data_IF_916774467059
#
_entry.id   IF_916774467059
#
_cell.length_a   1.000
_cell.length_b   1.000
_cell.length_c   1.000
_cell.angle_alpha   90.00
_cell.angle_beta   90.00
_cell.angle_gamma   90.00
#
_symmetry.space_group_name_H-M   'P 1'
#
loop_
_entity.id
_entity.type
_entity.pdbx_description
1 polymer ?
#
# COMPACT_ATOMS: atom_id res chain seq x y z
N UNK A 1 0.24 -16.57 35.72
CA UNK A 1 0.37 -16.59 34.07
C UNK A 1 -0.25 -15.61 33.65
N UNK A 2 0.36 -14.08 33.24
CA UNK A 2 -0.19 -13.14 33.17
C UNK A 2 -0.09 -13.39 31.50
N UNK A 3 -1.80 -13.52 30.60
CA UNK A 3 -1.22 -13.09 28.62
C UNK A 3 -1.70 -11.56 29.05
N UNK A 4 -0.22 -11.20 27.97
CA UNK A 4 -0.26 -10.11 27.76
C UNK A 4 -1.36 -9.69 26.36
N UNK A 5 -2.04 -8.70 26.63
CA UNK A 5 -3.62 -8.58 26.01
C UNK A 5 -2.85 -8.09 24.73
N UNK A 6 -3.50 -9.11 23.32
CA UNK A 6 -2.81 -8.53 22.31
C UNK A 6 -3.58 -6.81 21.77
N UNK A 7 -2.40 -5.98 21.32
CA UNK A 7 -3.45 -4.80 20.54
C UNK A 7 -4.68 -4.59 19.59
N UNK A 8 -5.68 -4.05 20.47
CA UNK A 8 -6.55 -4.09 19.65
C UNK A 8 -6.25 -4.24 17.72
N UNK A 9 -6.87 -4.72 16.89
CA UNK A 9 -6.49 -4.42 15.64
C UNK A 9 -7.25 -3.43 15.04
N UNK A 10 -6.06 -2.19 15.19
CA UNK A 10 -6.19 -1.18 13.86
C UNK A 10 -6.46 -1.34 12.39
N UNK A 11 -7.62 -1.24 12.27
CA UNK A 11 -7.82 -1.23 10.34
C UNK A 11 -7.62 -0.50 10.10
N UNK A 12 -6.21 -0.99 8.99
CA UNK A 12 -6.03 -0.21 8.01
C UNK A 12 -6.58 0.45 6.91
N UNK A 13 -6.20 1.70 6.44
CA UNK A 13 -6.67 2.15 5.34
C UNK A 13 -7.00 1.56 4.49
N UNK A 14 -7.61 1.30 3.31
CA UNK A 14 -7.89 0.75 2.18
C UNK A 14 -6.89 1.20 0.90
N UNK A 15 -5.85 0.65 0.29
CA UNK A 15 -5.06 1.05 -0.76
C UNK A 15 -5.34 0.21 -1.96
N UNK A 16 -5.77 0.96 -3.01
CA UNK A 16 -6.05 0.82 -4.17
C UNK A 16 -4.46 -0.35 -4.77
N UNK A 17 -4.71 -1.14 -5.41
CA UNK A 17 -3.82 -2.09 -6.61
C UNK A 17 -4.31 -2.30 -7.93
N UNK A 18 -2.91 -1.84 -8.84
CA UNK A 18 -3.00 -1.91 -9.86
C UNK A 18 -1.81 -3.19 -10.84
N UNK A 19 -2.35 -3.36 -11.90
CA UNK A 19 -1.27 -4.23 -12.77
C UNK A 19 -0.23 -3.70 -13.40
N UNK A 20 -0.05 -2.95 -12.58
CA UNK A 20 1.40 -2.28 -13.28
C UNK A 20 2.65 -3.35 -12.95
N UNK A 21 3.28 -3.76 -14.23
CA UNK A 21 4.64 -4.44 -14.25
C UNK A 21 5.70 -4.21 -14.86
N UNK A 22 6.70 -3.95 -14.47
CA UNK A 22 8.57 -3.54 -14.78
C UNK A 22 8.89 -4.91 -15.66
N UNK A 23 9.45 -4.89 -16.22
CA UNK A 23 10.89 -6.29 -16.52
C UNK A 23 11.98 -5.44 -16.75
N UNK A 24 12.36 -6.12 -15.43
CA UNK A 24 14.02 -6.00 -15.54
C UNK A 24 15.02 -6.78 -15.40
N UNK A 25 15.53 -6.75 -16.48
CA UNK A 25 16.80 -8.28 -17.10
C UNK A 25 16.17 -9.66 -17.61
N UNK A 26 14.70 -8.95 -17.72
CA UNK A 26 13.90 -10.47 -18.13
C UNK A 26 13.26 -11.06 -16.55
N UNK A 27 13.48 -10.52 -15.58
CA UNK A 27 12.13 -10.66 -15.13
C UNK A 27 10.95 -9.57 -14.43
N UNK A 28 9.98 -10.63 -14.28
CA UNK A 28 9.12 -9.42 -14.26
C UNK A 28 8.40 -8.98 -12.52
N UNK A 29 8.91 -7.91 -12.54
CA UNK A 29 8.30 -6.93 -11.34
C UNK A 29 7.20 -6.55 -11.12
N UNK A 30 6.34 -6.77 -10.11
CA UNK A 30 4.91 -5.91 -9.98
C UNK A 30 5.19 -5.03 -9.18
N UNK A 31 4.55 -3.78 -9.75
CA UNK A 31 4.19 -2.63 -8.75
C UNK A 31 3.52 -2.05 -8.71
N UNK A 32 2.35 -2.86 -7.61
CA UNK A 32 0.82 -2.23 -7.60
C UNK A 32 0.57 -0.82 -7.04
N UNK A 33 1.62 -0.30 -6.32
CA UNK A 33 1.60 0.82 -5.83
C UNK A 33 2.24 2.23 -6.69
N UNK A 34 2.61 1.86 -7.73
CA UNK A 34 3.27 2.92 -8.55
C UNK A 34 2.48 4.56 -8.38
N UNK A 35 1.64 4.35 -8.27
CA UNK A 35 0.66 5.44 -8.35
C UNK A 35 0.97 6.27 -7.21
N UNK A 36 1.51 5.30 -6.02
CA UNK A 36 1.67 6.60 -4.56
C UNK A 36 3.06 7.12 -5.34
N UNK A 37 3.91 7.10 -6.00
CA UNK A 37 5.28 7.74 -6.32
C UNK A 37 4.82 9.27 -6.49
N UNK A 38 3.53 9.77 -7.01
CA UNK A 38 3.20 11.01 -7.23
C UNK A 38 2.12 11.38 -6.27
N UNK A 39 3.00 12.07 -5.46
CA UNK A 39 2.41 12.38 -4.25
C UNK A 39 1.53 13.55 -4.33
N UNK A 40 1.23 14.16 -5.43
CA UNK A 40 0.92 15.81 -5.47
C UNK A 40 -1.10 15.81 -6.17
N UNK A 41 -1.21 13.93 -6.49
CA UNK A 41 -2.20 13.32 -7.24
C UNK A 41 -3.42 13.26 -5.88
N UNK A 42 -4.53 13.67 -6.38
CA UNK A 42 -5.53 13.80 -5.68
C UNK A 42 -5.81 12.26 -4.99
N UNK A 43 -5.36 11.10 -5.95
CA UNK A 43 -5.41 9.80 -5.64
C UNK A 43 -4.68 9.69 -4.08
N UNK A 44 -3.27 10.09 -3.79
CA UNK A 44 -2.61 10.13 -2.79
C UNK A 44 -2.98 11.04 -1.97
N UNK A 45 -3.19 12.06 -1.86
CA UNK A 45 -4.14 13.12 -1.04
C UNK A 45 -5.11 12.36 -0.31
N UNK A 46 -5.59 11.69 -0.86
CA UNK A 46 -7.32 11.36 -0.68
C UNK A 46 -6.94 9.48 0.52
N UNK A 47 -5.56 8.77 0.07
CA UNK A 47 -5.01 7.86 0.74
C UNK A 47 -4.69 8.46 1.64
N UNK A 48 -3.74 9.53 1.90
CA UNK A 48 -3.35 10.26 3.09
C UNK A 48 -3.78 10.54 4.35
N UNK A 49 -5.37 10.69 3.77
CA UNK A 49 -6.21 11.64 4.75
C UNK A 49 -6.99 10.59 5.72
N UNK A 50 -6.86 8.70 4.70
CA UNK A 50 -7.62 7.68 5.15
C UNK A 50 -6.91 7.32 6.92
#
# INVERSE_FOLDING_TARGET
>A
MTSAARPEQHAYPRTARQDVVDELHGLRVPDPYRWLEDAKTDAVIRWDAE
#
